data_IF_279945793184
#
_entry.id   IF_279945793184
#
_cell.length_a   1.000
_cell.length_b   1.000
_cell.length_c   1.000
_cell.angle_alpha   90.00
_cell.angle_beta   90.00
_cell.angle_gamma   90.00
#
_symmetry.space_group_name_H-M   'P 1'
#
loop_
_entity.id
_entity.type
_entity.pdbx_description
1 polymer ?
#
# COMPACT_ATOMS: atom_id res chain seq x y z
N UNK A 1 1.38 10.92 10.40
CA UNK A 1 0.21 10.08 10.39
C UNK A 1 -0.97 10.62 10.46
N UNK A 2 -1.20 12.33 10.24
CA UNK A 2 -2.43 13.04 10.34
C UNK A 2 -3.37 12.55 8.58
N UNK A 3 -2.55 12.73 7.69
CA UNK A 3 -3.04 12.84 6.19
C UNK A 3 -3.95 11.58 6.15
N UNK A 4 -3.33 10.08 5.87
CA UNK A 4 -3.62 9.35 5.94
C UNK A 4 -5.33 8.63 6.76
N UNK A 5 -5.28 9.66 8.05
CA UNK A 5 -6.30 9.46 8.48
C UNK A 5 -7.45 10.13 8.11
N UNK A 6 -7.29 10.90 7.46
CA UNK A 6 -8.35 11.54 7.07
C UNK A 6 -9.21 10.97 6.10
N UNK A 7 -8.37 10.34 4.79
CA UNK A 7 -9.03 9.74 3.77
C UNK A 7 -9.29 8.11 4.38
N UNK A 8 -9.41 7.57 5.39
CA UNK A 8 -9.86 6.51 6.27
C UNK A 8 -11.09 6.19 5.23
N UNK A 9 -11.42 5.07 4.91
CA UNK A 9 -12.81 4.48 4.28
C UNK A 9 -13.32 4.23 5.88
N UNK A 10 -14.60 4.34 5.62
CA UNK A 10 -15.61 3.46 6.80
C UNK A 10 -15.54 1.95 6.60
N UNK A 11 -15.52 1.40 5.47
CA UNK A 11 -15.21 0.06 5.25
C UNK A 11 -14.01 -0.01 4.20
N UNK A 12 -12.83 -1.01 4.51
CA UNK A 12 -12.15 -0.95 3.62
C UNK A 12 -12.25 -2.23 3.03
N UNK A 13 -11.98 -2.22 1.40
CA UNK A 13 -12.15 -3.38 1.03
C UNK A 13 -11.05 -3.85 0.85
N UNK A 14 -9.99 -3.05 0.53
CA UNK A 14 -8.60 -3.62 0.03
C UNK A 14 -7.63 -2.45 0.81
N UNK A 15 -6.86 -2.95 1.66
CA UNK A 15 -5.49 -2.74 2.14
C UNK A 15 -4.24 -2.60 1.36
N UNK A 16 -4.14 -1.94 1.05
CA UNK A 16 -2.40 -1.70 -0.16
C UNK A 16 -1.44 -1.66 1.24
N UNK A 17 -0.59 -2.59 1.74
CA UNK A 17 0.03 -2.63 2.19
C UNK A 17 1.62 -2.63 1.80
N UNK A 18 2.16 -1.41 2.29
CA UNK A 18 4.17 -0.95 1.20
C UNK A 18 4.63 -1.88 2.93
N UNK A 19 6.18 -1.52 2.27
CA UNK A 19 7.37 -1.93 3.24
C UNK A 19 6.95 -0.54 3.94
N UNK A 20 8.00 0.49 3.41
CA UNK A 20 8.35 1.52 3.76
C UNK A 20 8.01 2.99 3.17
N UNK A 21 7.58 3.94 3.80
CA UNK A 21 6.65 4.76 3.18
C UNK A 21 8.36 5.72 2.15
N UNK A 22 7.11 6.30 1.25
CA UNK A 22 8.26 6.82 0.40
C UNK A 22 8.80 8.12 1.43
N UNK A 23 10.36 8.77 0.90
CA UNK A 23 10.95 9.98 1.35
C UNK A 23 10.30 11.64 0.91
N UNK A 24 9.92 11.12 -0.22
CA UNK A 24 9.65 12.56 -1.09
C UNK A 24 7.96 12.71 -1.02
N UNK A 25 7.31 13.58 -0.72
CA UNK A 25 6.16 13.92 -0.50
C UNK A 25 4.96 13.63 -1.72
N UNK A 26 5.64 14.46 -2.84
CA UNK A 26 4.94 13.99 -4.29
C UNK A 26 4.61 12.33 -4.56
N UNK A 27 5.55 11.26 -3.37
CA UNK A 27 5.35 9.88 -3.99
C UNK A 27 4.56 8.98 -3.05
N UNK A 28 4.21 9.82 -1.77
CA UNK A 28 3.59 9.73 -1.00
C UNK A 28 1.74 9.72 -1.08
N UNK A 29 0.82 9.20 -1.46
CA UNK A 29 -0.26 9.39 -1.52
C UNK A 29 -1.45 10.69 -1.35
N UNK A 30 -1.24 10.12 0.19
CA UNK A 30 -1.88 11.05 0.91
C UNK A 30 -1.18 13.00 1.38
N UNK A 31 -0.70 13.00 0.71
CA UNK A 31 0.38 14.19 0.38
C UNK A 31 -0.69 15.61 -0.24
N UNK A 32 -0.52 16.40 0.75
CA UNK A 32 -1.59 17.85 0.21
C UNK A 32 -0.97 18.43 -1.17
N UNK A 33 -0.08 18.20 -1.92
CA UNK A 33 0.93 18.34 -3.14
C UNK A 33 -0.15 18.08 -4.37
N UNK A 34 -0.20 17.09 -4.71
CA UNK A 34 -1.36 16.74 -5.38
C UNK A 34 -0.38 16.24 -6.55
N UNK A 35 0.63 16.68 -6.79
CA UNK A 35 1.59 16.35 -7.95
C UNK A 35 1.82 14.69 -7.80
N UNK A 36 1.57 13.66 -7.21
CA UNK A 36 1.51 12.44 -7.53
C UNK A 36 2.39 11.83 -8.59
N UNK A 37 3.51 11.72 -7.97
CA UNK A 37 4.66 11.00 -8.82
C UNK A 37 5.07 9.53 -8.19
N UNK A 38 6.66 8.92 -8.41
CA UNK A 38 6.71 7.49 -7.81
C UNK A 38 6.01 6.70 -7.88
N UNK A 39 5.46 6.13 -6.30
CA UNK A 39 4.99 5.54 -6.21
C UNK A 39 3.68 5.48 -6.34
N UNK A 40 2.65 6.61 -5.58
CA UNK A 40 1.49 7.57 -6.07
C UNK A 40 1.06 7.05 -6.61
N UNK A 41 2.03 7.54 -8.09
CA UNK A 41 1.72 7.55 -9.25
C UNK A 41 1.19 6.07 -9.78
N UNK A 42 2.19 5.23 -9.27
CA UNK A 42 2.31 3.40 -10.13
C UNK A 42 0.68 2.95 -9.07
N UNK A 43 0.51 3.31 -7.99
CA UNK A 43 -0.26 2.83 -7.25
C UNK A 43 -1.64 3.62 -7.66
N UNK A 44 -1.87 4.51 -7.96
CA UNK A 44 -2.93 5.57 -8.90
C UNK A 44 -3.63 4.28 -10.36
N UNK A 45 -2.42 4.33 -10.73
CA UNK A 45 -2.42 3.89 -11.76
C UNK A 45 -2.92 2.64 -11.96
N UNK A 46 -2.43 1.43 -11.09
CA UNK A 46 -2.59 0.05 -11.19
C UNK A 46 -4.00 0.11 -10.79
N UNK A 47 -4.32 1.36 -9.84
CA UNK A 47 -6.26 1.37 -8.99
C UNK A 47 -6.92 1.51 -10.28
N UNK A 48 -6.43 1.97 -11.16
CA UNK A 48 -7.07 3.00 -12.38
C UNK A 48 -7.76 4.31 -12.22
N UNK A 49 -7.38 4.93 -10.75
CA UNK A 49 -7.74 6.15 -10.93
C UNK A 49 -6.64 7.39 -11.76
N UNK A 50 -7.64 7.94 -12.70
CA UNK A 50 -6.76 8.84 -13.61
C UNK A 50 -6.41 10.33 -12.28
N UNK A 51 -5.89 10.91 -12.89
CA UNK A 51 -5.09 11.92 -11.72
C UNK A 51 -4.62 13.32 -12.11
N UNK A 52 -3.98 13.39 -13.53
CA UNK A 52 -4.25 14.31 -14.49
C UNK A 52 -5.45 15.41 -14.25
N UNK A 53 -4.88 16.90 -14.02
CA UNK A 53 -5.75 17.98 -14.18
C UNK A 53 -6.84 17.77 -12.89
N UNK A 54 -6.59 17.08 -11.78
CA UNK A 54 -7.66 16.47 -10.61
C UNK A 54 -7.15 17.30 -9.55
N UNK A 55 -7.80 18.14 -9.04
CA UNK A 55 -7.02 18.21 -7.41
C UNK A 55 -6.53 17.04 -6.27
N UNK A 56 -6.09 17.08 -5.05
CA UNK A 56 -5.40 15.63 -4.61
C UNK A 56 -7.03 15.32 -3.81
N UNK A 57 -7.92 16.09 -3.28
CA UNK A 57 -8.85 15.80 -2.39
C UNK A 57 -9.86 14.94 -3.41
N UNK A 58 -9.96 15.06 -4.97
CA UNK A 58 -10.45 14.54 -5.31
C UNK A 58 -10.30 13.49 -5.87
N UNK A 59 -8.74 13.07 -6.07
CA UNK A 59 -8.32 11.54 -6.03
C UNK A 59 -8.59 10.95 -4.93
N UNK A 60 -7.83 11.57 -3.64
CA UNK A 60 -8.27 10.43 -2.04
C UNK A 60 -10.30 10.41 -2.09
N UNK A 61 -10.80 10.96 -3.15
CA UNK A 61 -12.18 10.84 -2.72
C UNK A 61 -12.56 9.50 -3.50
N UNK A 62 -11.95 9.52 -4.93
CA UNK A 62 -12.14 8.79 -5.63
C UNK A 62 -11.32 7.16 -5.21
N UNK A 63 -10.38 7.12 -4.39
CA UNK A 63 -9.64 6.10 -4.01
C UNK A 63 -10.01 5.16 -2.61
N UNK A 64 -10.65 6.46 -2.11
CA UNK A 64 -11.70 6.05 -0.62
C UNK A 64 -12.86 5.45 -1.29
N UNK A 65 -13.63 6.29 -2.02
CA UNK A 65 -14.71 5.34 -3.01
C UNK A 65 -14.64 3.76 -3.43
N UNK A 66 -13.54 3.47 -3.90
CA UNK A 66 -12.75 2.69 -4.25
C UNK A 66 -12.55 1.10 -3.33
N UNK A 67 -12.59 1.96 -1.94
CA UNK A 67 -12.86 1.00 -0.93
C UNK A 67 -11.22 0.58 -0.31
N UNK A 68 -10.28 1.20 -1.07
CA UNK A 68 -9.02 1.46 -0.94
C UNK A 68 -8.31 2.50 0.09
N UNK A 69 -7.26 1.78 0.90
CA UNK A 69 -6.82 2.13 1.80
C UNK A 69 -5.05 1.77 1.77
N UNK A 70 -4.32 3.15 1.56
CA UNK A 70 -2.92 2.88 1.91
C UNK A 70 -2.30 3.20 3.05
N UNK A 71 -1.52 1.91 3.57
CA UNK A 71 -0.69 1.98 4.77
C UNK A 71 0.86 1.10 4.39
N UNK A 72 1.85 1.62 5.14
CA UNK A 72 3.43 0.90 5.31
C UNK A 72 3.26 0.31 6.56
N UNK A 73 4.38 -0.67 6.55
CA UNK A 73 4.61 -1.11 7.98
C UNK A 73 5.79 -0.31 8.43
N UNK A 74 6.34 0.68 8.54
CA UNK A 74 7.24 2.19 8.60
C UNK A 74 6.88 2.89 8.19
N UNK A 75 5.95 3.76 8.28
CA UNK A 75 4.89 4.86 8.54
C UNK A 75 5.68 6.28 8.07
N UNK A 76 6.94 6.09 8.62
CA UNK A 76 8.43 7.28 8.28
C UNK A 76 9.34 6.13 7.49
N UNK A 77 9.67 7.57 6.79
CA UNK A 77 10.81 6.92 5.73
C UNK A 77 11.93 6.20 6.18
N UNK A 78 13.03 5.45 6.06
CA UNK A 78 13.99 5.07 6.83
C UNK A 78 15.04 6.66 6.06
N UNK A 79 16.30 6.80 7.29
CA UNK A 79 16.71 7.88 7.33
C UNK A 79 18.27 7.85 6.59
N UNK A 80 18.29 9.00 5.42
CA UNK A 80 19.50 8.63 4.55
C UNK A 80 20.85 7.26 4.55
N UNK A 81 21.12 6.77 5.65
CA UNK A 81 21.60 5.81 6.09
C UNK A 81 21.68 4.30 5.92
N UNK A 82 20.14 4.34 5.70
CA UNK A 82 19.44 2.79 5.70
C UNK A 82 19.02 2.31 4.31
N UNK A 83 19.29 3.18 3.24
CA UNK A 83 18.37 3.34 2.17
C UNK A 83 18.34 1.94 1.47
N UNK A 84 19.06 0.84 1.80
CA UNK A 84 18.75 -0.40 1.21
C UNK A 84 17.84 -1.51 2.17
N UNK A 85 16.85 -2.14 1.36
CA UNK A 85 16.07 -3.11 1.92
C UNK A 85 16.14 -3.91 2.99
N UNK A 86 17.45 -4.05 2.38
CA UNK A 86 18.53 -5.42 3.28
C UNK A 86 18.47 -4.89 4.80
N UNK A 87 18.77 -3.63 4.82
CA UNK A 87 18.67 -2.95 6.68
C UNK A 87 17.49 -3.10 6.68
N UNK A 88 16.20 -2.83 6.32
CA UNK A 88 15.32 -2.02 7.15
C UNK A 88 14.55 -3.30 7.76
N UNK A 89 14.65 -4.67 7.78
CA UNK A 89 14.17 -6.29 7.84
C UNK A 89 14.10 -5.83 9.21
N UNK A 90 15.07 -5.80 10.02
CA UNK A 90 14.86 -5.62 11.52
C UNK A 90 13.64 -4.61 12.01
N UNK A 91 13.62 -3.64 11.21
CA UNK A 91 13.03 -2.36 11.66
C UNK A 91 11.44 -2.43 11.43
N UNK A 92 11.29 -3.40 10.51
CA UNK A 92 9.92 -4.00 9.82
C UNK A 92 9.16 -4.92 10.17
N UNK A 93 9.90 -6.14 11.16
CA UNK A 93 9.83 -7.28 11.80
C UNK A 93 9.43 -6.75 13.23
N UNK A 94 9.69 -5.29 13.65
CA UNK A 94 9.67 -4.97 15.16
C UNK A 94 8.62 -4.51 14.82
N UNK A 95 8.24 -3.85 13.93
CA UNK A 95 6.46 -2.88 13.71
C UNK A 95 5.33 -3.99 13.10
N UNK A 96 5.74 -4.89 12.43
CA UNK A 96 4.89 -6.00 12.30
C UNK A 96 3.70 -6.50 13.44
N UNK A 97 3.83 -6.95 14.54
CA UNK A 97 3.08 -7.00 15.56
C UNK A 97 2.02 -5.79 15.96
N UNK A 98 2.63 -4.58 15.78
CA UNK A 98 1.84 -3.34 15.78
C UNK A 98 1.02 -3.43 14.81
N UNK A 99 1.26 -3.53 13.65
CA UNK A 99 0.78 -3.45 12.16
C UNK A 99 -0.36 -4.43 12.12
N UNK A 100 -0.28 -5.73 12.62
CA UNK A 100 -1.08 -6.63 12.74
C UNK A 100 -2.63 -6.59 13.33
N UNK A 101 -2.14 -6.10 14.69
CA UNK A 101 -2.97 -5.43 15.99
C UNK A 101 -4.05 -4.39 15.24
N UNK A 102 -3.58 -3.59 14.19
CA UNK A 102 -4.30 -2.22 13.54
C UNK A 102 -5.03 -2.49 12.61
N UNK A 103 -4.20 -3.68 11.77
CA UNK A 103 -5.14 -4.17 10.76
C UNK A 103 -6.67 -5.02 11.49
N UNK A 104 -6.00 -5.95 12.54
CA UNK A 104 -7.44 -7.19 13.01
C UNK A 104 -8.10 -5.97 13.91
N UNK A 105 -7.93 -5.16 14.28
CA UNK A 105 -8.77 -3.94 15.36
C UNK A 105 -9.23 -2.80 15.26
N UNK A 106 -8.53 -2.08 14.22
CA UNK A 106 -8.70 -0.77 13.85
C UNK A 106 -9.17 -0.90 12.36
N UNK A 107 -8.47 -1.43 11.48
CA UNK A 107 -8.94 -0.93 9.89
C UNK A 107 -9.22 -2.12 9.38
N UNK A 108 -9.44 -3.36 9.70
CA UNK A 108 -10.69 -4.34 9.80
C UNK A 108 -11.04 -4.37 7.89
N UNK A 109 -9.47 -4.34 6.97
CA UNK A 109 -9.93 -4.31 5.90
C UNK A 109 -10.72 -6.25 5.15
N UNK A 110 -11.29 -5.78 3.95
CA UNK A 110 -11.57 -7.34 3.74
C UNK A 110 -10.44 -8.11 3.39
N UNK A 111 -9.36 -7.84 2.52
CA UNK A 111 -8.42 -8.04 2.07
C UNK A 111 -7.24 -7.26 2.46
N UNK A 112 -5.95 -7.56 2.64
CA UNK A 112 -4.88 -6.87 2.45
C UNK A 112 -4.13 -7.72 1.31
N UNK A 113 -2.80 -6.85 -0.06
CA UNK A 113 -2.50 -6.80 -1.16
C UNK A 113 -1.08 -5.96 -0.35
N UNK A 114 -0.24 -6.74 -0.93
CA UNK A 114 1.29 -6.44 -0.67
C UNK A 114 2.19 -5.66 -1.87
N UNK A 115 1.99 -4.22 -1.49
CA UNK A 115 1.93 -2.92 -2.81
C UNK A 115 3.59 -2.63 -3.57
N UNK A 116 4.45 -3.08 -1.87
CA UNK A 116 5.92 -2.35 -2.65
C UNK A 116 7.21 -3.30 -2.36
N UNK A 117 8.05 -3.20 -2.87
CA UNK A 117 8.63 -4.05 -2.50
C UNK A 117 9.10 -4.76 -0.90
N UNK A 118 9.20 -5.84 -0.68
CA UNK A 118 9.37 -5.78 0.89
C UNK A 118 10.43 -7.23 0.70
N UNK A 119 11.58 -7.26 1.69
CA UNK A 119 12.44 -8.64 1.70
C UNK A 119 11.56 -9.69 1.80
N UNK A 120 11.71 -10.77 1.36
CA UNK A 120 10.89 -12.24 0.95
C UNK A 120 10.49 -12.78 2.59
N UNK A 121 12.10 -12.57 3.53
CA UNK A 121 11.58 -12.78 4.74
C UNK A 121 10.67 -12.00 5.79
N UNK A 122 10.25 -10.98 5.53
CA UNK A 122 9.36 -10.09 6.30
C UNK A 122 7.80 -10.39 5.61
N UNK A 123 7.65 -10.79 4.31
CA UNK A 123 6.75 -10.92 3.56
C UNK A 123 6.46 -12.64 3.84
N UNK A 124 7.27 -13.63 4.27
CA UNK A 124 7.08 -14.52 5.45
C UNK A 124 6.01 -14.69 6.23
N UNK A 125 6.74 -13.16 7.33
CA UNK A 125 6.62 -13.10 8.69
C UNK A 125 5.00 -12.58 8.39
N UNK A 126 4.58 -11.57 7.64
CA UNK A 126 3.31 -11.37 7.51
C UNK A 126 2.40 -12.29 6.67
N UNK A 127 2.70 -13.39 6.27
CA UNK A 127 1.91 -14.86 6.17
C UNK A 127 1.44 -15.48 7.50
N UNK A 128 2.66 -15.57 7.98
CA UNK A 128 2.76 -16.34 9.21
C UNK A 128 1.83 -15.58 10.41
N UNK A 129 1.34 -14.65 10.43
CA UNK A 129 0.77 -13.38 11.21
C UNK A 129 -1.26 -13.63 11.01
N UNK A 130 -1.85 -13.93 12.05
CA UNK A 130 -3.24 -13.70 12.01
C UNK A 130 -3.47 -12.67 11.65
N UNK A 131 -4.01 -11.64 10.52
CA UNK A 131 -4.27 -10.51 10.36
C UNK A 131 -5.81 -10.56 10.15
N UNK A 132 -6.56 -11.66 10.71
CA UNK A 132 -7.99 -11.36 10.43
C UNK A 132 -8.62 -11.29 8.90
N UNK A 133 -7.80 -11.58 7.79
CA UNK A 133 -8.33 -11.14 6.72
C UNK A 133 -7.08 -12.26 5.84
N UNK A 134 -7.77 -11.91 4.51
CA UNK A 134 -6.80 -12.51 3.55
C UNK A 134 -5.51 -12.00 2.89
N UNK A 135 -4.78 -12.35 2.88
CA UNK A 135 -3.29 -11.68 2.72
C UNK A 135 -2.99 -12.04 0.80
N UNK A 136 -3.40 -11.23 -0.32
CA UNK A 136 -3.06 -11.73 -1.56
C UNK A 136 -1.75 -11.27 -1.86
N UNK A 137 -0.82 -11.90 -2.57
CA UNK A 137 0.32 -11.85 -3.39
C UNK A 137 0.20 -12.39 -5.11
N UNK A 138 1.39 -11.34 -5.77
CA UNK A 138 1.88 -11.76 -6.93
C UNK A 138 2.68 -13.17 -7.36
N UNK A 139 2.15 -13.91 -7.58
CA UNK A 139 3.38 -15.60 -7.14
C UNK A 139 4.08 -15.61 -6.37
N UNK A 140 3.65 -15.30 -5.36
CA UNK A 140 4.26 -15.57 -3.46
C UNK A 140 5.23 -13.88 -3.23
N UNK A 141 4.86 -13.47 -3.49
CA UNK A 141 5.73 -12.23 -3.97
C UNK A 141 4.67 -10.60 -4.01
N UNK A 142 5.34 -9.17 -3.26
CA UNK A 142 4.78 -8.15 -3.73
C UNK A 142 4.26 -7.81 -4.88
N UNK A 143 2.96 -6.91 -5.23
CA UNK A 143 3.25 -6.78 -6.47
C UNK A 143 4.22 -5.63 -6.21
N UNK A 144 4.88 -5.29 -7.34
CA UNK A 144 6.16 -4.74 -7.65
C UNK A 144 5.68 -2.73 -8.23
N UNK A 145 4.70 -2.66 -7.29
CA UNK A 145 3.83 -0.99 -8.01
C UNK A 145 5.32 -0.12 -7.87
N UNK A 146 6.56 -0.06 -8.62
CA UNK A 146 7.70 1.02 -7.76
C UNK A 146 7.55 1.56 -9.33
N UNK A 147 8.33 3.38 -9.26
CA UNK A 147 8.16 3.94 -10.27
C UNK A 147 9.42 2.93 -12.04
N UNK A 148 8.97 3.02 -12.62
CA UNK A 148 8.42 2.20 -13.92
C UNK A 148 8.20 0.67 -13.70
N UNK A 149 6.65 0.23 -12.69
CA UNK A 149 6.02 -0.68 -13.12
C UNK A 149 5.51 -0.77 -14.47
N UNK A 150 5.71 -2.57 -14.86
CA UNK A 150 5.34 -2.83 -16.20
C UNK A 150 3.81 -2.90 -16.26
N UNK A 151 3.44 -2.50 -17.46
CA UNK A 151 1.83 -2.73 -17.76
C UNK A 151 1.44 -3.87 -17.48
N UNK A 152 2.20 -5.06 -17.29
CA UNK A 152 1.87 -6.44 -17.68
C UNK A 152 1.40 -7.34 -15.91
N UNK A 153 2.66 -5.94 -15.05
CA UNK A 153 2.09 -5.96 -13.59
C UNK A 153 1.05 -5.38 -13.08
N UNK A 154 0.45 -4.56 -13.55
CA UNK A 154 -0.73 -3.28 -13.64
C UNK A 154 -2.01 -4.01 -13.81
N UNK A 155 -1.51 -4.42 -15.03
CA UNK A 155 -2.82 -5.89 -16.05
C UNK A 155 -3.21 -7.14 -14.83
N UNK A 156 -2.07 -7.47 -14.26
CA UNK A 156 -2.14 -8.69 -13.06
C UNK A 156 -2.54 -8.42 -11.49
N UNK A 157 -2.17 -6.91 -11.17
CA UNK A 157 -2.76 -6.55 -9.73
C UNK A 157 -4.19 -6.02 -10.63
N UNK A 158 -4.91 -5.51 -11.09
CA UNK A 158 -6.23 -4.93 -11.82
C UNK A 158 -6.77 -6.91 -11.90
N UNK A 159 -6.49 -7.78 -12.66
CA UNK A 159 -7.36 -8.55 -12.69
C UNK A 159 -7.36 -9.33 -11.51
N UNK A 160 -6.67 -9.06 -10.32
CA UNK A 160 -6.69 -9.72 -9.14
C UNK A 160 -7.67 -9.10 -8.13
N UNK A 161 -7.65 -7.47 -8.13
CA UNK A 161 -9.04 -6.78 -7.89
C UNK A 161 -9.97 -7.22 -8.29
N UNK A 162 -10.07 -6.99 -9.56
CA UNK A 162 -11.52 -7.42 -10.29
C UNK A 162 -12.10 -8.86 -9.77
N UNK A 163 -10.93 -10.19 -9.93
CA UNK A 163 -11.62 -11.19 -9.27
C UNK A 163 -12.30 -11.78 -8.27
N UNK A 164 -12.16 -10.71 -7.32
CA UNK A 164 -12.82 -10.86 -5.96
C UNK A 164 -13.82 -10.02 -5.61
N UNK A 165 -14.39 -8.93 -6.62
CA UNK A 165 -15.61 -8.12 -6.73
C UNK A 165 -16.85 -8.84 -6.82
N UNK A 166 -16.89 -9.84 -6.81
CA UNK A 166 -18.16 -10.45 -7.18
C UNK A 166 -18.49 -11.92 -6.16
N UNK A 167 -18.11 -11.55 -4.79
CA UNK A 167 -18.69 -12.61 -3.69
C UNK A 167 -19.35 -11.60 -2.53
#
# INVERSE_FOLDING_TARGET
MEWATRYRPVHIQTLLLGGVAPPQDAEFLYAPGGDFGGEAESLLRAVGILFAGKSAETVHAEFQSGGFFLSHVLECPLESGLKSTSNAVNPLREHLPAVASRIRRSLKPKRVMLVTEMPQEVVQDILALDLGCEVILNDGKPFGLAPSVKESEIARFRAVLDSKATR
#
